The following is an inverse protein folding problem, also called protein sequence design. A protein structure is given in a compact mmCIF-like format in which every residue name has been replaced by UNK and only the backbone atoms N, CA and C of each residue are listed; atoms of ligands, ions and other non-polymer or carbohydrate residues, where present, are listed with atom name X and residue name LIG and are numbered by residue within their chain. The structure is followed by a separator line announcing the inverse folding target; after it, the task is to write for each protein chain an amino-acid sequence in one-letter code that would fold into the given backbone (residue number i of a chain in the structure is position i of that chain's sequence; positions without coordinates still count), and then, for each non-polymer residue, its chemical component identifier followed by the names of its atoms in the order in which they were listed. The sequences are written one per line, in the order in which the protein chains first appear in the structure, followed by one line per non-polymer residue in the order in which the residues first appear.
data_IF_337200676319
#
_entry.id   IF_337200676319
#
_cell.length_a   1.000
_cell.length_b   1.000
_cell.length_c   1.000
_cell.angle_alpha   90.00
_cell.angle_beta   90.00
_cell.angle_gamma   90.00
#
_symmetry.space_group_name_H-M   'P 1'
#
loop_
_entity.id
_entity.type
_entity.pdbx_description
1 polymer ?
#
# COMPACT_ATOMS: atom_id res chain seq x y z
N UNK A 1 7.78 -0.50 -7.06
CA UNK A 1 8.44 0.98 -6.13
C UNK A 1 6.99 1.50 -5.16
N UNK A 2 5.63 1.99 -6.17
CA UNK A 2 4.85 2.61 -5.54
C UNK A 2 4.01 2.18 -4.27
N UNK A 3 4.31 0.67 -4.00
CA UNK A 3 3.78 0.25 -3.01
C UNK A 3 5.00 1.03 -1.39
N UNK A 4 6.01 0.72 -1.75
CA UNK A 4 7.37 1.39 -0.82
C UNK A 4 7.13 2.28 -0.37
N UNK A 5 6.99 3.49 -1.75
CA UNK A 5 7.27 4.88 -1.08
C UNK A 5 6.01 4.90 -0.40
N UNK A 6 4.88 4.67 -0.82
CA UNK A 6 2.95 4.63 0.48
C UNK A 6 3.68 4.55 1.63
N UNK A 7 4.27 3.18 1.76
CA UNK A 7 4.75 2.63 3.28
C UNK A 7 5.36 3.45 3.79
N UNK A 8 6.13 4.14 2.92
CA UNK A 8 7.34 4.96 3.62
C UNK A 8 6.09 6.62 4.08
N UNK A 9 5.58 6.87 3.16
CA UNK A 9 4.37 8.00 3.18
C UNK A 9 4.07 8.05 4.70
N UNK A 10 2.89 6.47 5.06
CA UNK A 10 2.37 6.42 5.74
C UNK A 10 3.46 6.24 7.07
N UNK A 11 4.88 5.60 7.48
CA UNK A 11 5.51 5.87 8.33
C UNK A 11 5.55 7.28 9.01
N UNK A 12 5.81 8.19 8.06
CA UNK A 12 6.97 9.44 7.82
C UNK A 12 5.60 10.01 8.50
N UNK A 13 4.01 9.82 8.22
CA UNK A 13 3.16 10.80 8.56
C UNK A 13 3.01 10.82 9.90
N UNK A 14 2.72 9.26 10.28
CA UNK A 14 2.24 8.33 11.75
C UNK A 14 3.58 9.57 12.69
N UNK A 15 4.82 9.61 12.44
CA UNK A 15 6.16 10.11 12.90
C UNK A 15 5.98 10.98 13.44
N UNK A 16 5.01 12.20 12.34
CA UNK A 16 4.92 13.46 12.38
C UNK A 16 3.76 13.99 13.22
N UNK A 17 2.86 12.89 13.29
CA UNK A 17 1.65 13.47 14.25
C UNK A 17 2.53 12.95 15.41
N UNK A 18 3.26 11.80 15.62
CA UNK A 18 3.66 11.42 17.29
C UNK A 18 4.51 12.97 17.94
N UNK A 19 5.05 12.95 16.83
CA UNK A 19 6.18 14.36 17.49
C UNK A 19 4.87 15.31 17.86
N UNK A 20 4.49 15.70 17.02
CA UNK A 20 3.79 16.89 17.36
C UNK A 20 2.95 16.83 18.39
N UNK A 21 2.17 15.50 18.87
CA UNK A 21 1.75 15.30 20.17
C UNK A 21 2.35 15.63 21.06
N UNK A 22 3.53 15.08 21.06
CA UNK A 22 5.34 14.89 22.08
C UNK A 22 5.41 16.79 22.26
N UNK A 23 5.56 17.16 21.17
CA UNK A 23 5.54 18.71 21.14
C UNK A 23 4.57 19.09 22.13
N UNK A 24 3.23 19.09 21.69
CA UNK A 24 2.30 19.87 22.59
C UNK A 24 2.21 18.96 24.43
N UNK A 25 2.62 18.24 24.17
CA UNK A 25 2.46 17.85 26.19
C UNK A 25 3.78 18.58 26.84
N UNK A 26 4.82 18.33 25.79
CA UNK A 26 6.12 18.78 26.39
C UNK A 26 5.87 20.49 26.70
N UNK A 27 4.99 21.36 25.64
CA UNK A 27 5.04 22.63 25.85
C UNK A 27 3.71 22.99 27.46
N UNK A 28 3.00 21.99 27.10
CA UNK A 28 1.99 21.95 28.37
C UNK A 28 2.99 21.93 29.38
N UNK A 29 3.69 20.74 29.77
CA UNK A 29 4.79 20.95 30.75
C UNK A 29 5.19 22.23 31.35
N UNK A 30 6.02 22.64 30.11
CA UNK A 30 7.06 23.68 30.27
C UNK A 30 6.25 25.17 30.60
N UNK A 31 5.10 24.93 30.06
CA UNK A 31 4.36 26.53 30.85
C UNK A 31 3.49 26.42 32.02
N UNK A 32 3.67 24.94 33.02
CA UNK A 32 3.53 24.45 34.31
C UNK A 32 4.80 24.70 35.12
N UNK A 33 6.43 24.69 34.37
CA UNK A 33 7.33 25.02 34.83
C UNK A 33 7.51 26.24 35.25
N UNK A 34 7.33 27.29 33.99
CA UNK A 34 8.00 28.14 33.78
C UNK A 34 6.97 29.13 34.28
N UNK A 35 6.00 28.54 34.48
CA UNK A 35 4.86 30.39 34.32
C UNK A 35 5.00 31.25 33.56
N UNK A 36 4.40 30.91 32.07
CA UNK A 36 4.58 31.78 31.26
C UNK A 36 4.00 32.79 31.02
N UNK A 37 2.60 32.90 31.79
CA UNK A 37 1.62 33.80 32.31
C UNK A 37 2.07 34.87 33.35
N UNK A 38 3.22 34.41 34.24
CA UNK A 38 4.14 35.15 35.25
C UNK A 38 5.45 35.89 34.62
N UNK A 39 5.97 35.10 33.72
CA UNK A 39 7.06 35.68 32.74
C UNK A 39 6.79 36.71 31.79
N UNK A 40 5.28 36.05 31.13
CA UNK A 40 5.02 36.89 29.93
C UNK A 40 4.19 38.11 29.95
N UNK A 41 3.05 38.03 31.23
CA UNK A 41 1.97 39.13 31.57
C UNK A 41 2.42 39.94 32.97
N UNK A 42 3.00 39.38 33.58
CA UNK A 42 3.48 40.02 34.91
C UNK A 42 2.13 39.52 36.05
N UNK A 43 1.51 38.52 35.30
CA UNK A 43 0.29 37.66 36.48
C UNK A 43 0.90 37.68 38.09
N UNK A 44 0.18 37.41 38.71
CA UNK A 44 0.28 36.79 39.95
C UNK A 44 0.81 35.02 39.61
N UNK A 45 1.77 34.65 40.65
CA UNK A 45 2.79 33.54 40.71
C UNK A 45 1.16 32.31 40.91
N UNK A 46 1.34 31.65 40.03
CA UNK A 46 0.81 30.62 39.75
C UNK A 46 1.51 29.18 40.75
N UNK A 47 0.76 28.33 41.64
CA UNK A 47 1.78 27.48 42.38
C UNK A 47 1.69 26.07 41.22
N UNK A 48 3.00 25.54 41.21
CA UNK A 48 3.28 24.66 40.08
C UNK A 48 1.91 23.00 41.07
N UNK A 49 0.63 22.71 39.75
CA UNK A 49 -0.05 21.96 39.91
C UNK A 49 0.10 20.66 39.07
N UNK A 50 0.71 20.18 39.06
CA UNK A 50 1.12 18.54 38.31
C UNK A 50 -0.41 17.95 38.25
N UNK A 51 -1.53 18.10 39.11
CA UNK A 51 -2.65 17.36 38.65
C UNK A 51 -3.29 18.15 37.46
N UNK A 52 -3.13 19.48 37.31
CA UNK A 52 -3.71 20.05 36.04
C UNK A 52 -3.03 19.58 34.51
N UNK A 53 -1.83 19.19 34.72
CA UNK A 53 -0.89 18.87 33.66
C UNK A 53 -1.08 17.49 33.22
N UNK A 54 -1.17 16.86 34.48
CA UNK A 54 -1.27 15.70 34.49
C UNK A 54 -3.10 15.25 33.27
N UNK A 55 -4.36 15.53 34.26
CA UNK A 55 -5.59 15.82 33.37
C UNK A 55 -5.31 16.28 32.09
N UNK A 56 -4.38 17.40 31.43
CA UNK A 56 -4.63 17.53 30.20
C UNK A 56 -3.98 16.74 29.66
N UNK A 57 -2.73 16.18 29.66
CA UNK A 57 -2.21 15.17 29.11
C UNK A 57 -3.21 13.93 28.59
N UNK A 58 -3.52 13.49 30.00
CA UNK A 58 -5.07 12.13 30.23
C UNK A 58 -6.07 12.12 28.99
N UNK A 59 -6.30 13.67 28.21
CA UNK A 59 -7.00 13.88 27.63
C UNK A 59 -6.64 14.07 25.90
N UNK A 60 -4.96 14.34 26.23
CA UNK A 60 -4.56 14.42 24.84
C UNK A 60 -4.19 12.93 24.11
N UNK A 61 -3.51 12.36 25.04
CA UNK A 61 -3.61 11.45 24.44
C UNK A 61 -4.61 10.15 23.69
N UNK A 62 -5.75 10.10 24.74
CA UNK A 62 -7.09 9.14 23.97
C UNK A 62 -7.45 9.83 22.24
N UNK A 63 -7.07 11.67 22.43
CA UNK A 63 -7.22 11.75 20.79
C UNK A 63 -6.14 11.39 20.17
N UNK A 64 -4.93 11.52 20.66
CA UNK A 64 -3.75 11.15 19.83
C UNK A 64 -3.73 9.87 19.05
N UNK A 65 -3.99 8.72 20.09
CA UNK A 65 -4.61 7.35 19.47
C UNK A 65 -5.59 6.95 18.56
N UNK A 66 -6.71 8.71 18.73
CA UNK A 66 -7.69 8.18 18.02
C UNK A 66 -7.22 9.08 16.42
N UNK A 67 -6.54 10.37 16.63
CA UNK A 67 -6.37 10.04 15.44
C UNK A 67 -5.48 9.50 14.28
N UNK A 68 -4.27 8.81 14.97
CA UNK A 68 -3.74 8.11 14.48
C UNK A 68 -4.34 6.61 13.76
N UNK A 69 -5.07 6.03 14.52
CA UNK A 69 -6.08 5.14 14.08
C UNK A 69 -6.88 5.63 13.00
N UNK A 70 -7.87 6.76 13.07
CA UNK A 70 -7.86 7.41 11.64
C UNK A 70 -7.64 7.54 10.80
N UNK A 71 -6.40 7.75 11.03
CA UNK A 71 -5.47 8.14 9.68
C UNK A 71 -4.54 7.00 9.15
N UNK A 72 -4.53 6.15 10.21
CA UNK A 72 -4.89 4.42 9.37
C UNK A 72 -5.66 3.64 8.75
N UNK A 73 -6.74 3.99 9.40
CA UNK A 73 -8.13 3.43 8.89
C UNK A 73 -7.91 4.29 7.08
N UNK A 74 -8.19 5.85 7.04
CA UNK A 74 -8.08 6.40 5.86
C UNK A 74 -7.33 5.63 4.69
N UNK A 75 -5.77 5.88 5.30
CA UNK A 75 -4.65 5.07 4.35
C UNK A 75 -4.98 3.73 3.59
N UNK A 76 -5.56 2.99 4.41
CA UNK A 76 -6.09 1.54 3.71
C UNK A 76 -7.01 1.77 3.19
N UNK A 77 -7.74 2.67 3.07
CA UNK A 77 -8.55 2.72 1.89
C UNK A 77 -8.36 3.33 0.85
N UNK A 78 -7.54 4.38 1.03
CA UNK A 78 -6.54 4.57 -0.16
C UNK A 78 -5.93 3.45 -1.04
N UNK A 79 -5.65 2.91 -0.27
CA UNK A 79 -4.54 1.60 -1.13
C UNK A 79 -5.55 0.72 -1.55
N UNK A 80 -7.00 0.59 -1.23
CA UNK A 80 -7.82 -0.17 -1.46
C UNK A 80 -8.66 0.45 -3.25
N UNK A 81 -8.48 1.33 -2.86
CA UNK A 81 -9.01 2.06 -4.30
C UNK A 81 -8.44 2.25 -5.67
N UNK A 82 -7.38 2.54 -5.29
CA UNK A 82 -5.96 2.49 -6.14
C UNK A 82 -5.72 0.96 -6.72
N UNK A 83 -6.00 -0.09 -6.48
CA UNK A 83 -6.23 -1.19 -7.02
C UNK A 83 -7.21 -1.58 -7.96
N UNK A 84 -7.73 -0.81 -8.47
CA UNK A 84 -8.50 -0.92 -9.63
C UNK A 84 -7.66 -0.40 -11.17
N UNK A 85 -7.50 -1.85 -11.55
CA UNK A 85 -6.67 -1.37 -13.02
C UNK A 85 -7.72 -1.50 -14.04
N UNK A 86 -8.14 -0.05 -14.52
CA UNK A 86 -8.85 -0.36 -15.65
C UNK A 86 -8.64 -0.94 -16.86
N UNK A 87 -9.42 -1.60 -17.10
CA UNK A 87 -9.34 -3.29 -18.32
C UNK A 87 -9.91 -2.27 -18.98
N UNK A 88 -9.47 -2.36 -20.67
CA UNK A 88 -10.19 -2.13 -21.85
C UNK A 88 -11.02 -3.42 -22.55
N UNK A 89 -12.39 -3.70 -21.59
CA UNK A 89 -13.18 -4.76 -22.51
C UNK A 89 -12.99 -5.19 -24.02
N UNK A 90 -12.42 -4.76 -25.03
CA UNK A 90 -12.21 -4.92 -26.51
C UNK A 90 -10.80 -5.63 -26.60
N UNK A 91 -9.90 -4.35 -26.10
CA UNK A 91 -8.35 -5.16 -26.51
C UNK A 91 -7.75 -5.52 -25.29
N UNK A 92 -8.53 -5.81 -24.37
CA UNK A 92 -7.50 -5.94 -22.78
C UNK A 92 -6.27 -5.15 -22.75
N UNK A 93 -5.97 -4.02 -22.72
CA UNK A 93 -5.05 -2.97 -22.62
C UNK A 93 -5.16 -2.58 -21.37
N UNK A 94 -4.35 -2.24 -20.87
CA UNK A 94 -4.56 -1.60 -19.11
C UNK A 94 -4.32 -0.06 -19.36
N UNK A 95 -5.06 1.02 -18.97
CA UNK A 95 -4.94 2.19 -18.91
C UNK A 95 -4.25 2.40 -17.29
N UNK A 96 -3.59 3.12 -17.58
CA UNK A 96 -2.37 3.81 -16.42
C UNK A 96 -3.01 5.01 -16.04
N UNK A 97 -2.82 5.63 -14.86
CA UNK A 97 -2.70 6.86 -14.19
C UNK A 97 -2.23 7.83 -14.92
N UNK A 98 -1.32 7.60 -16.07
CA UNK A 98 -0.86 9.24 -16.49
C UNK A 98 -2.89 8.92 -18.08
N UNK A 99 -3.61 7.77 -18.34
CA UNK A 99 -4.24 7.76 -19.13
C UNK A 99 -3.75 7.47 -20.42
N UNK A 100 -2.65 6.91 -20.91
CA UNK A 100 -2.13 6.07 -21.53
C UNK A 100 -2.77 4.73 -21.67
N UNK A 101 -2.54 3.89 -22.87
CA UNK A 101 -2.93 2.52 -22.96
C UNK A 101 -1.82 2.01 -23.11
N UNK A 102 -1.14 0.51 -22.40
CA UNK A 102 -0.57 -0.06 -22.80
C UNK A 102 -0.87 -1.56 -22.29
N UNK A 103 -0.20 -2.59 -23.56
CA UNK A 103 0.01 -4.24 -22.95
C UNK A 103 -0.23 -4.66 -21.42
N UNK A 104 -0.85 -5.71 -21.05
CA UNK A 104 -1.41 -5.91 -19.87
C UNK A 104 -0.09 -6.76 -19.26
N UNK A 105 1.15 -7.17 -20.45
CA UNK A 105 2.09 -8.12 -19.95
C UNK A 105 3.11 -7.13 -19.67
N UNK A 106 3.26 -6.01 -20.59
CA UNK A 106 4.13 -4.62 -20.49
C UNK A 106 3.81 -4.06 -18.87
N UNK A 107 2.32 -3.57 -18.57
CA UNK A 107 1.96 -3.17 -17.23
C UNK A 107 2.39 -3.64 -16.19
N UNK A 108 2.26 -5.47 -16.43
CA UNK A 108 2.59 -5.88 -15.16
C UNK A 108 4.21 -6.13 -14.92
N UNK A 109 4.81 -6.50 -16.04
CA UNK A 109 6.48 -6.36 -15.98
C UNK A 109 6.70 -5.36 -15.58
N UNK A 110 6.41 -3.74 -15.86
CA UNK A 110 6.68 -2.77 -15.58
C UNK A 110 7.09 -2.36 -13.82
N UNK A 111 5.87 -3.07 -13.53
CA UNK A 111 5.61 -2.76 -11.92
C UNK A 111 5.27 -4.23 -11.09
N UNK A 112 6.07 -5.31 -11.47
CA UNK A 112 6.38 -6.73 -10.53
C UNK A 112 7.56 -7.09 -11.39
N UNK A 113 8.37 -8.25 -10.47
CA UNK A 113 9.62 -8.60 -11.25
C UNK A 113 8.56 -10.11 -12.32
N UNK A 114 7.34 -10.03 -12.32
CA UNK A 114 7.31 -11.27 -13.38
C UNK A 114 7.38 -11.17 -14.87
N UNK A 115 7.87 -11.93 -15.22
CA UNK A 115 8.68 -12.61 -16.22
C UNK A 115 7.35 -13.29 -17.38
N UNK A 116 6.70 -13.03 -18.43
CA UNK A 116 5.84 -13.76 -19.27
C UNK A 116 6.52 -14.38 -20.74
N UNK A 117 6.40 -16.32 -20.61
CA UNK A 117 6.44 -16.82 -21.78
C UNK A 117 5.09 -17.17 -22.00
N UNK A 118 5.54 -16.97 -23.64
CA UNK A 118 4.38 -17.78 -24.70
C UNK A 118 4.09 -18.55 -24.87
N UNK A 119 3.45 -19.04 -24.14
CA UNK A 119 2.83 -20.93 -24.35
C UNK A 119 1.52 -20.58 -25.14
N UNK A 120 0.84 -22.05 -25.47
CA UNK A 120 -0.42 -22.43 -25.83
C UNK A 120 -0.56 -23.70 -25.18
N UNK A 121 -2.31 -23.32 -24.66
CA UNK A 121 -2.45 -24.67 -23.66
C UNK A 121 -3.36 -25.61 -24.64
N UNK A 122 -3.20 -27.28 -24.31
CA UNK A 122 -4.13 -28.03 -24.95
C UNK A 122 -5.00 -27.52 -25.48
N UNK A 123 -5.72 -27.47 -24.80
CA UNK A 123 -7.51 -26.68 -25.56
C UNK A 123 -7.13 -26.02 -26.81
N UNK A 124 -6.00 -24.61 -26.68
CA UNK A 124 -5.94 -23.99 -28.13
C UNK A 124 -4.87 -24.68 -28.92
N UNK A 125 -4.19 -25.61 -28.50
CA UNK A 125 -3.33 -26.46 -29.75
C UNK A 125 -4.24 -27.64 -30.36
N UNK A 126 -5.26 -28.38 -29.25
CA UNK A 126 -6.15 -29.11 -30.20
C UNK A 126 -7.13 -28.02 -31.45
N UNK A 127 -7.09 -27.25 -31.02
CA UNK A 127 -8.14 -26.35 -32.01
C UNK A 127 -7.19 -25.74 -33.03
N UNK A 128 -6.07 -24.97 -32.71
CA UNK A 128 -5.34 -24.51 -33.67
C UNK A 128 -4.25 -25.83 -34.82
N UNK A 129 -4.02 -26.75 -33.76
CA UNK A 129 -3.72 -27.95 -34.72
C UNK A 129 -4.13 -29.45 -34.76
N UNK A 130 -5.52 -29.29 -35.27
CA UNK A 130 -6.61 -30.37 -34.80
C UNK A 130 -5.98 -31.27 -35.81
N UNK A 131 -4.76 -31.44 -36.63
CA UNK A 131 -4.15 -32.54 -37.85
C UNK A 131 -3.08 -33.33 -36.35
N UNK A 132 -2.25 -32.62 -36.04
CA UNK A 132 -1.16 -32.55 -35.16
C UNK A 132 -1.87 -33.88 -33.67
N UNK A 133 -2.70 -33.48 -33.23
CA UNK A 133 -3.90 -33.81 -32.11
C UNK A 133 -5.12 -34.20 -32.30
N UNK A 134 -5.31 -34.68 -33.74
CA UNK A 134 -5.87 -35.95 -34.42
C UNK A 134 -5.74 -37.20 -33.82
N UNK A 135 -6.96 -37.78 -33.58
CA UNK A 135 -7.24 -39.19 -33.20
C UNK A 135 -6.55 -40.17 -32.75
N UNK A 136 -6.10 -39.78 -31.59
CA UNK A 136 -5.82 -41.05 -30.33
C UNK A 136 -5.20 -39.88 -29.04
N UNK A 137 -5.87 -39.95 -28.29
CA UNK A 137 -6.07 -40.09 -26.83
C UNK A 137 -6.96 -39.72 -25.93
N UNK A 138 -7.42 -41.27 -25.56
CA UNK A 138 -8.59 -40.51 -24.13
C UNK A 138 -7.71 -40.48 -23.02
N UNK A 139 -8.70 -39.60 -22.28
CA UNK A 139 -7.42 -38.93 -21.19
C UNK A 139 -7.02 -40.20 -19.74
N UNK A 140 -5.62 -40.47 -20.26
CA UNK A 140 -4.59 -40.89 -19.37
C UNK A 140 -3.81 -39.56 -19.14
N UNK A 141 -3.82 -39.12 -17.84
CA UNK A 141 -2.97 -38.31 -17.20
C UNK A 141 -1.27 -38.83 -17.44
N UNK A 142 -0.64 -39.37 -18.32
CA UNK A 142 0.72 -39.27 -18.56
C UNK A 142 1.44 -38.70 -19.46
N UNK A 143 1.77 -37.65 -19.26
CA UNK A 143 2.91 -36.78 -20.10
C UNK A 143 3.64 -37.89 -20.47
N UNK A 144 4.06 -37.80 -21.99
CA UNK A 144 5.53 -38.92 -22.48
C UNK A 144 6.03 -37.49 -22.92
N UNK A 145 7.48 -37.82 -22.94
CA UNK A 145 8.19 -36.78 -22.81
C UNK A 145 8.47 -36.84 -24.66
N UNK A 146 8.39 -36.29 -24.84
CA UNK A 146 8.76 -35.95 -26.42
C UNK A 146 10.44 -36.05 -26.90
N UNK A 147 10.71 -36.97 -27.47
CA UNK A 147 11.80 -37.32 -27.93
C UNK A 147 12.00 -36.85 -29.07
N UNK A 148 12.82 -35.76 -28.67
CA UNK A 148 13.62 -35.16 -29.85
C UNK A 148 14.56 -36.01 -30.47
N UNK A 149 13.75 -36.01 -31.77
CA UNK A 149 14.29 -36.63 -32.98
C UNK A 149 15.78 -35.52 -33.46
N UNK A 150 17.24 -35.96 -32.91
CA UNK A 150 18.09 -35.77 -33.47
C UNK A 150 18.65 -36.85 -34.67
N UNK A 151 18.54 -36.87 -35.96
CA UNK A 151 19.79 -36.92 -36.94
C UNK A 151 19.44 -36.10 -37.99
N UNK A 152 20.77 -35.54 -38.19
CA UNK A 152 21.75 -34.93 -39.40
C UNK A 152 22.87 -34.50 -39.01
#
# INVERSE_FOLDING_TARGET
MEKLEKDFILKRLVVVEGIAFIGVIVLIWLDEVIDIPYLLLGAERTPINWRESLFESLFVLPICLMIIHYTKALFRRLKYLEGFLPICASCKKIRDSKGSWQQMEEYITDRSEAQFSHGICPECAKKLYPEVFGESDRPDGRDKPLSRNKEA
#
